data_IF_265063901664
#
_entry.id   IF_265063901664
#
_cell.length_a   1.000
_cell.length_b   1.000
_cell.length_c   1.000
_cell.angle_alpha   90.00
_cell.angle_beta   90.00
_cell.angle_gamma   90.00
#
_symmetry.space_group_name_H-M   'P 1'
#
loop_
_entity.id
_entity.type
_entity.pdbx_description
1 polymer ?
#
# COMPACT_ATOMS: atom_id res chain seq x y z
N UNK A 1 -12.74 71.33 38.98
CA UNK A 1 -13.55 70.69 39.68
C UNK A 1 -13.84 69.67 38.72
N UNK A 2 -13.96 68.43 38.55
CA UNK A 2 -14.96 67.31 38.17
C UNK A 2 -14.27 66.56 38.55
N UNK A 3 -14.33 65.21 39.43
CA UNK A 3 -13.67 64.06 39.17
C UNK A 3 -14.64 63.29 38.31
N UNK A 4 -14.51 62.30 37.65
CA UNK A 4 -15.24 61.41 37.18
C UNK A 4 -14.76 60.07 37.06
N UNK A 5 -14.86 59.15 38.13
CA UNK A 5 -14.71 57.69 38.41
C UNK A 5 -15.37 57.11 37.24
N UNK A 6 -13.92 55.97 36.80
CA UNK A 6 -14.31 55.13 35.86
C UNK A 6 -14.22 53.68 36.13
N UNK A 7 -15.65 53.13 36.82
CA UNK A 7 -15.80 51.67 37.28
C UNK A 7 -14.93 50.87 36.63
N UNK A 8 -14.01 49.98 37.09
CA UNK A 8 -13.36 49.06 35.82
C UNK A 8 -14.91 47.92 36.60
N UNK A 9 -15.18 46.86 35.76
CA UNK A 9 -15.66 45.64 35.73
C UNK A 9 -14.30 44.23 35.36
N UNK A 10 -14.79 44.07 36.74
CA UNK A 10 -13.39 42.62 36.77
C UNK A 10 -14.57 41.77 35.95
N UNK A 11 -14.07 40.84 35.12
CA UNK A 11 -14.47 39.57 34.64
C UNK A 11 -14.12 38.35 35.15
N UNK A 12 -14.20 38.08 35.95
CA UNK A 12 -13.76 36.40 36.76
C UNK A 12 -13.85 35.68 35.50
N UNK A 13 -13.19 35.12 34.95
CA UNK A 13 -13.24 33.93 34.02
C UNK A 13 -13.14 32.66 34.76
N UNK A 14 -14.13 31.87 34.87
CA UNK A 14 -13.93 30.23 35.22
C UNK A 14 -13.29 29.35 34.33
N UNK A 15 -12.15 29.19 35.30
CA UNK A 15 -11.98 27.92 33.77
C UNK A 15 -12.09 27.02 34.66
N UNK A 16 -13.29 26.22 33.45
CA UNK A 16 -13.56 24.90 33.07
C UNK A 16 -12.47 23.84 32.62
N UNK A 17 -11.52 23.37 33.79
CA UNK A 17 -10.76 22.31 33.56
C UNK A 17 -11.20 20.83 32.75
N UNK A 18 -11.26 20.94 31.29
CA UNK A 18 -11.97 19.91 30.49
C UNK A 18 -10.70 19.01 30.63
N UNK A 19 -10.35 18.15 31.70
CA UNK A 19 -9.43 16.79 31.88
C UNK A 19 -10.18 15.99 30.59
N UNK A 20 -10.25 16.08 29.80
CA UNK A 20 -9.96 15.43 28.67
C UNK A 20 -8.71 14.70 27.71
N UNK A 21 -8.54 13.71 28.34
CA UNK A 21 -7.35 13.11 27.57
C UNK A 21 -7.26 13.26 25.78
N UNK A 22 -6.98 14.04 25.63
CA UNK A 22 -6.74 13.97 24.29
C UNK A 22 -5.68 13.14 23.58
N UNK A 23 -6.12 12.11 23.10
CA UNK A 23 -5.53 10.96 22.21
C UNK A 23 -4.82 12.12 21.28
N UNK A 24 -3.89 12.01 21.37
CA UNK A 24 -3.57 12.99 20.11
C UNK A 24 -3.65 11.77 18.76
N UNK A 25 -4.62 11.89 18.30
CA UNK A 25 -4.36 10.75 16.75
C UNK A 25 -3.62 11.38 15.77
N UNK A 26 -2.44 10.85 15.47
CA UNK A 26 -1.23 11.54 14.83
C UNK A 26 -2.14 11.38 13.06
N UNK A 27 -2.89 12.51 12.49
CA UNK A 27 -3.42 12.37 11.02
C UNK A 27 -2.16 11.72 10.33
N UNK A 28 -1.96 10.74 9.68
CA UNK A 28 -1.19 10.12 9.33
C UNK A 28 -1.83 10.51 7.88
N UNK A 29 -1.16 11.41 7.14
CA UNK A 29 -1.76 11.46 5.55
C UNK A 29 -1.60 10.37 5.03
N UNK A 30 -3.12 9.72 4.47
CA UNK A 30 -2.96 8.55 3.90
C UNK A 30 -2.27 9.17 2.42
N UNK A 31 -1.14 8.64 1.84
CA UNK A 31 -0.47 9.54 0.62
C UNK A 31 -1.31 8.94 -0.50
N UNK A 32 -1.72 9.64 -1.26
CA UNK A 32 -2.68 9.60 -2.43
C UNK A 32 -1.47 9.05 -3.42
N UNK A 33 -1.45 7.32 -3.94
CA UNK A 33 -0.30 6.93 -4.69
C UNK A 33 -1.16 6.68 -5.75
N UNK A 34 -0.95 6.94 -7.03
CA UNK A 34 -1.56 7.22 -8.28
C UNK A 34 -1.70 5.52 -8.58
N UNK A 35 -2.80 5.43 -9.54
CA UNK A 35 -3.31 4.02 -9.93
C UNK A 35 -1.71 2.98 -10.04
N UNK A 36 -1.68 1.57 -9.48
CA UNK A 36 -0.64 1.09 -9.98
C UNK A 36 -0.87 0.28 -10.91
N UNK A 37 -0.01 0.51 -11.60
CA UNK A 37 -0.45 0.29 -13.32
C UNK A 37 -0.11 -1.80 -13.35
N UNK A 38 0.57 -2.51 -11.81
CA UNK A 38 0.51 -3.36 -12.09
C UNK A 38 -1.08 -4.23 -10.78
N UNK A 39 -1.90 -3.08 -10.44
CA UNK A 39 -2.90 -3.59 -10.06
C UNK A 39 -3.99 -4.51 -11.11
N UNK A 40 -4.19 -5.66 -10.77
CA UNK A 40 -4.86 -6.51 -11.64
C UNK A 40 -6.48 -6.39 -10.65
N UNK A 41 -6.69 -5.31 -10.09
CA UNK A 41 -7.72 -5.07 -8.98
C UNK A 41 -8.48 -4.31 -10.21
N UNK A 42 -10.01 -4.39 -9.88
CA UNK A 42 -11.06 -3.83 -10.37
C UNK A 42 -11.10 -2.25 -9.32
N UNK A 43 -10.35 -1.15 -10.20
CA UNK A 43 -10.67 -0.37 -8.78
C UNK A 43 -12.66 0.55 -8.90
N UNK A 44 -12.47 0.32 -7.94
CA UNK A 44 -14.17 0.66 -7.22
C UNK A 44 -14.08 2.58 -6.56
N UNK A 45 -14.70 3.09 -7.44
CA UNK A 45 -14.89 4.57 -6.27
C UNK A 45 -15.38 4.41 -5.25
N UNK A 46 -15.09 5.03 -4.63
CA UNK A 46 -15.40 5.16 -2.94
C UNK A 46 -16.46 6.04 -3.19
N UNK A 47 -17.84 6.23 -3.93
CA UNK A 47 -18.89 7.12 -4.54
C UNK A 47 -19.47 7.79 -3.34
N UNK A 48 -19.41 6.85 -1.91
CA UNK A 48 -20.46 7.25 -1.22
C UNK A 48 -20.59 8.68 -0.24
N UNK A 49 -21.21 9.96 -1.09
CA UNK A 49 -20.73 11.26 -0.16
C UNK A 49 -21.01 11.25 1.51
N UNK A 50 -22.01 10.48 2.04
CA UNK A 50 -21.85 9.95 3.15
C UNK A 50 -22.28 8.85 3.92
N UNK A 51 -21.14 8.45 4.66
CA UNK A 51 -21.40 7.00 5.51
C UNK A 51 -22.23 7.06 6.08
N UNK A 52 -23.49 5.75 6.03
CA UNK A 52 -23.95 5.02 6.80
C UNK A 52 -23.91 4.54 8.23
N UNK A 53 -22.96 4.57 8.13
CA UNK A 53 -22.15 3.53 9.45
C UNK A 53 -20.77 4.00 9.70
N UNK A 54 -20.00 3.49 10.90
CA UNK A 54 -18.74 3.74 11.05
C UNK A 54 -18.08 2.82 11.76
N UNK A 55 -16.73 2.20 10.97
CA UNK A 55 -16.75 0.56 12.04
C UNK A 55 -14.86 0.89 12.06
N UNK A 56 -14.40 0.45 13.66
CA UNK A 56 -13.06 0.51 13.39
C UNK A 56 -12.55 -0.94 13.86
N UNK A 57 -11.25 -1.55 13.17
CA UNK A 57 -10.88 -2.63 12.99
C UNK A 57 -9.75 -2.48 13.60
N UNK A 58 -8.94 -3.12 14.72
CA UNK A 58 -7.91 -3.27 15.06
C UNK A 58 -7.34 -4.61 14.37
N UNK A 59 -5.99 -4.34 13.49
CA UNK A 59 -5.43 -5.17 12.15
C UNK A 59 -3.83 -5.14 13.15
N UNK A 60 -3.14 -6.62 12.93
CA UNK A 60 -1.70 -6.51 13.39
C UNK A 60 -1.02 -7.12 11.98
N UNK A 61 0.38 -6.50 11.79
CA UNK A 61 0.78 -7.69 10.64
C UNK A 61 2.61 -7.39 11.17
N UNK A 62 3.04 -8.76 10.82
CA UNK A 62 4.61 -9.43 11.21
C UNK A 62 4.77 -10.77 11.29
N UNK A 63 5.23 -12.07 11.71
CA UNK A 63 5.85 -13.03 11.34
C UNK A 63 5.09 -13.56 12.27
N UNK A 64 4.48 -13.04 13.30
CA UNK A 64 3.59 -14.04 14.83
C UNK A 64 2.68 -14.41 14.02
N UNK A 65 1.89 -14.01 13.15
CA UNK A 65 0.37 -14.08 12.43
C UNK A 65 0.41 -15.06 11.32
N UNK A 66 1.67 -15.64 10.93
CA UNK A 66 1.80 -16.56 9.81
C UNK A 66 0.97 -18.05 9.80
N UNK A 67 0.85 -18.72 8.37
CA UNK A 67 0.57 -20.28 8.76
C UNK A 67 1.70 -20.81 8.15
N UNK A 68 1.78 -22.00 8.34
CA UNK A 68 3.12 -23.00 7.44
C UNK A 68 3.26 -22.65 5.85
N UNK A 69 4.42 -22.24 5.71
CA UNK A 69 5.01 -21.67 4.32
C UNK A 69 4.79 -20.15 4.21
N UNK A 70 4.44 -19.58 5.22
CA UNK A 70 4.40 -17.96 5.14
C UNK A 70 5.60 -17.38 6.06
N UNK A 71 6.10 -15.96 5.80
CA UNK A 71 6.95 -15.48 6.33
C UNK A 71 6.35 -14.40 7.32
N UNK A 72 5.24 -13.24 6.71
CA UNK A 72 4.70 -12.73 6.95
C UNK A 72 2.86 -12.21 6.72
N UNK A 73 2.58 -11.90 7.67
CA UNK A 73 0.78 -11.97 7.45
C UNK A 73 0.31 -11.03 8.23
N UNK A 74 -0.77 -10.46 7.71
CA UNK A 74 -2.18 -9.52 8.37
C UNK A 74 -3.02 -10.11 9.40
N UNK A 75 -3.54 -10.23 9.88
CA UNK A 75 -4.30 -10.57 11.58
C UNK A 75 -5.35 -9.13 11.62
N UNK A 76 -6.73 -9.70 11.22
CA UNK A 76 -7.81 -10.76 10.40
C UNK A 76 -7.22 -10.27 9.06
N UNK A 77 -6.95 -11.48 8.65
CA UNK A 77 -7.02 -11.68 6.78
C UNK A 77 -7.95 -11.20 6.42
N UNK A 78 -9.08 -11.38 6.62
CA UNK A 78 -10.73 -11.15 6.45
C UNK A 78 -11.25 -10.25 6.82
N UNK A 79 -11.26 -8.88 6.49
CA UNK A 79 -12.38 -7.82 6.88
C UNK A 79 -13.54 -7.58 6.30
N UNK A 80 -14.52 -7.76 7.28
CA UNK A 80 -15.88 -7.27 6.51
C UNK A 80 -16.75 -6.11 7.01
N UNK A 81 -16.74 -5.40 5.83
CA UNK A 81 -17.86 -4.42 6.02
C UNK A 81 -19.18 -3.69 5.49
N UNK A 82 -19.99 -3.21 5.79
CA UNK A 82 -21.27 -3.10 5.29
C UNK A 82 -20.79 -1.66 4.15
N UNK A 83 -21.89 -1.67 2.62
CA UNK A 83 -21.60 -0.29 1.88
C UNK A 83 -21.81 0.85 2.36
N UNK A 84 -21.13 1.56 1.74
CA UNK A 84 -20.65 2.92 2.39
C UNK A 84 -20.72 3.04 4.08
N UNK A 85 -19.93 2.15 4.44
CA UNK A 85 -19.57 2.16 5.84
C UNK A 85 -17.92 3.31 5.89
N UNK A 86 -17.91 4.25 6.95
CA UNK A 86 -16.61 4.39 7.20
C UNK A 86 -15.63 3.33 7.88
N UNK A 87 -14.94 3.02 7.61
CA UNK A 87 -13.53 2.40 8.11
C UNK A 87 -12.70 3.09 8.27
N UNK A 88 -12.29 2.62 9.59
CA UNK A 88 -10.88 3.23 10.40
C UNK A 88 -10.04 1.54 10.47
N UNK A 89 -9.24 1.49 9.60
CA UNK A 89 -7.96 0.45 9.95
C UNK A 89 -7.06 1.04 11.01
N UNK A 90 -6.93 0.38 12.38
CA UNK A 90 -5.46 0.56 13.41
C UNK A 90 -5.04 -0.29 12.94
N UNK A 91 -3.56 -0.32 12.29
CA UNK A 91 -2.49 -1.40 11.79
C UNK A 91 -1.36 -0.78 13.20
N UNK A 92 -1.43 -2.37 13.83
CA UNK A 92 -0.12 -2.60 14.48
C UNK A 92 1.06 -3.30 14.15
N UNK A 93 2.37 -2.83 13.27
CA UNK A 93 3.35 -3.33 12.44
C UNK A 93 3.92 -3.96 13.89
N UNK A 94 3.84 -5.64 14.19
CA UNK A 94 4.56 -5.73 15.60
C UNK A 94 6.53 -6.01 14.94
N UNK A 95 6.93 -5.98 14.04
CA UNK A 95 7.99 -6.49 13.86
C UNK A 95 9.10 -5.31 13.34
N UNK A 96 10.33 -5.34 13.45
CA UNK A 96 11.06 -4.35 13.55
C UNK A 96 11.10 -4.10 11.73
N UNK A 97 10.95 -4.89 10.95
CA UNK A 97 10.55 -4.80 9.61
C UNK A 97 9.83 -3.99 8.73
N UNK A 98 10.21 -3.21 7.58
CA UNK A 98 9.37 -2.43 7.01
C UNK A 98 8.15 -3.49 6.65
N UNK A 99 7.04 -2.64 6.25
CA UNK A 99 5.67 -3.00 6.48
C UNK A 99 4.64 -1.94 5.83
N UNK A 100 4.17 -2.37 4.67
CA UNK A 100 3.18 -1.36 4.11
C UNK A 100 1.17 -2.30 3.93
N UNK A 101 0.48 -1.38 4.40
CA UNK A 101 -0.73 -1.91 4.16
C UNK A 101 -1.18 -1.37 2.78
N UNK A 102 -1.29 -1.87 1.75
CA UNK A 102 -2.02 -1.04 0.58
C UNK A 102 -3.39 -1.94 0.18
N UNK A 103 -4.32 -1.05 -0.16
CA UNK A 103 -5.40 -1.47 -1.09
C UNK A 103 -6.08 -0.82 -2.08
N UNK A 104 -5.11 -1.69 -3.36
CA UNK A 104 -5.20 -1.48 -4.57
C UNK A 104 -6.59 -1.02 -5.62
N UNK A 105 -7.78 -1.69 -5.35
CA UNK A 105 -8.71 -1.60 -5.20
C UNK A 105 -9.43 -0.44 -4.90
N UNK A 106 -9.53 0.34 -3.93
CA UNK A 106 -10.01 1.72 -3.67
C UNK A 106 -9.76 2.62 -4.63
N UNK A 107 -10.52 3.70 -5.08
CA UNK A 107 -10.21 5.32 -5.59
C UNK A 107 -10.58 5.80 -4.75
N UNK A 108 -9.67 6.89 -3.97
CA UNK A 108 -8.36 6.61 -4.24
C UNK A 108 -7.65 5.78 -3.48
N UNK A 109 -6.39 5.72 -4.06
CA UNK A 109 -5.76 3.96 -3.43
C UNK A 109 -5.52 4.56 -1.68
N UNK A 110 -5.40 3.50 -1.29
CA UNK A 110 -5.02 4.05 -0.07
C UNK A 110 -3.55 2.93 0.63
N UNK A 111 -2.50 3.76 1.10
CA UNK A 111 -1.51 3.29 1.43
C UNK A 111 -0.96 3.55 3.09
N UNK A 112 -0.40 2.44 4.30
CA UNK A 112 -0.11 3.01 5.40
C UNK A 112 0.89 1.97 4.93
N UNK A 113 2.23 2.80 5.95
CA UNK A 113 3.78 2.28 5.54
C UNK A 113 4.06 2.67 6.95
N UNK A 114 5.50 1.16 7.39
CA UNK A 114 5.80 1.49 8.25
C UNK A 114 7.36 0.92 8.55
N UNK A 115 8.28 1.75 8.99
CA UNK A 115 9.51 1.73 8.51
C UNK A 115 9.96 0.75 9.98
N UNK A 116 9.58 0.46 10.85
CA UNK A 116 9.57 -0.65 11.68
C UNK A 116 8.45 -0.35 12.52
N UNK A 117 8.49 -0.92 14.11
CA UNK A 117 7.44 -1.10 14.79
C UNK A 117 6.61 -0.24 15.24
N UNK A 118 5.52 0.00 15.10
CA UNK A 118 4.71 0.93 15.13
C UNK A 118 2.82 0.77 15.20
N UNK A 119 2.31 1.66 15.57
CA UNK A 119 0.72 1.61 14.88
C UNK A 119 0.25 3.43 14.20
N UNK A 120 0.12 2.69 13.70
CA UNK A 120 -0.68 3.92 12.37
C UNK A 120 -2.48 3.22 12.22
N UNK A 121 -3.07 4.76 11.54
CA UNK A 121 -4.39 4.21 11.32
C UNK A 121 -4.66 4.93 9.67
N UNK A 122 -5.86 4.76 9.23
CA UNK A 122 -5.96 4.80 7.65
C UNK A 122 -7.77 4.65 8.06
N UNK A 123 -8.73 5.79 7.32
CA UNK A 123 -9.86 5.88 7.37
C UNK A 123 -10.01 6.29 5.74
N UNK A 124 -11.28 5.39 5.42
CA UNK A 124 -12.33 5.32 4.11
C UNK A 124 -13.30 4.85 4.68
N UNK A 125 -13.90 5.25 3.11
CA UNK A 125 -15.06 5.29 3.18
C UNK A 125 -15.52 3.64 1.76
N UNK A 126 -16.12 2.72 2.39
CA UNK A 126 -16.26 1.33 1.43
C UNK A 126 -17.63 1.89 0.03
N UNK A 127 -16.91 1.17 -0.92
CA UNK A 127 -18.06 1.85 -1.97
C UNK A 127 -19.35 0.90 -1.75
N UNK A 128 -20.23 1.93 -2.50
CA UNK A 128 -21.81 1.09 -2.48
C UNK A 128 -22.56 0.37 -3.11
N UNK A 129 -21.38 -0.83 -3.45
CA UNK A 129 -21.78 -1.70 -4.18
C UNK A 129 -21.13 -3.27 -2.90
N UNK A 130 -21.62 -4.39 -3.71
CA UNK A 130 -21.41 -5.73 -3.20
C UNK A 130 -20.19 -6.00 -3.83
N UNK A 131 -18.33 -6.21 -3.42
CA UNK A 131 -17.00 -6.13 -3.87
C UNK A 131 -16.65 -7.17 -3.23
N UNK A 132 -15.39 -8.39 -2.99
CA UNK A 132 -14.44 -8.43 -2.61
C UNK A 132 -13.49 -7.68 -3.18
N UNK A 133 -12.58 -7.17 -2.50
CA UNK A 133 -10.92 -5.97 -3.05
C UNK A 133 -9.68 -6.87 -1.93
N UNK A 134 -8.95 -7.28 -2.71
CA UNK A 134 -7.42 -7.60 -1.86
C UNK A 134 -6.95 -6.55 -1.17
N UNK A 135 -6.05 -6.62 -0.29
CA UNK A 135 -5.26 -5.73 0.41
C UNK A 135 -4.29 -6.43 0.72
N UNK A 136 -2.77 -6.02 0.05
CA UNK A 136 -1.25 -6.71 0.75
C UNK A 136 -0.57 -5.19 1.25
N UNK A 137 1.11 -6.36 2.01
CA UNK A 137 1.86 -5.44 1.84
C UNK A 137 2.75 -5.31 0.65
N UNK A 138 2.46 -4.07 0.38
CA UNK A 138 3.65 -3.34 -0.94
C UNK A 138 5.00 -3.29 -0.85
N UNK A 139 5.46 -3.92 0.66
CA UNK A 139 7.21 -4.28 0.43
C UNK A 139 7.40 -5.66 -0.48
N UNK A 140 8.55 -5.38 -1.46
CA UNK A 140 8.66 -6.25 -2.05
C UNK A 140 8.75 -7.85 -1.11
N UNK A 141 7.89 -9.00 -2.41
CA UNK A 141 8.11 -10.49 -1.78
C UNK A 141 7.27 -10.37 -0.70
N UNK A 142 6.73 -9.94 0.41
CA UNK A 142 5.97 -10.13 1.64
C UNK A 142 4.52 -9.90 1.25
N UNK A 143 3.86 -9.68 0.29
CA UNK A 143 2.69 -10.66 -0.26
C UNK A 143 2.89 -11.78 -0.77
N UNK A 144 4.33 -12.05 -1.80
CA UNK A 144 4.48 -13.47 -2.00
C UNK A 144 4.41 -14.44 -1.06
N UNK A 145 5.02 -14.05 -0.11
CA UNK A 145 5.62 -14.84 1.60
C UNK A 145 4.02 -14.91 2.38
N UNK A 146 3.13 -14.52 2.06
CA UNK A 146 1.47 -14.42 2.36
C UNK A 146 0.62 -13.32 3.43
N UNK A 147 1.96 -12.06 3.14
CA UNK A 147 1.36 -10.84 3.79
C UNK A 147 0.19 -10.16 3.00
N UNK A 148 -1.40 -11.13 2.60
CA UNK A 148 -2.23 -10.42 1.99
C UNK A 148 -3.52 -10.76 2.87
N UNK A 149 -4.29 -10.30 2.32
CA UNK A 149 -5.82 -10.44 2.80
C UNK A 149 -6.98 -9.58 2.31
N UNK A 150 -8.12 -9.69 1.91
CA UNK A 150 -9.82 -9.62 1.71
C UNK A 150 -10.29 -8.43 2.21
N UNK A 151 -10.64 -7.66 1.74
CA UNK A 151 -12.15 -6.70 2.60
C UNK A 151 -13.07 -6.84 1.91
N UNK A 152 -14.31 -7.99 2.48
CA UNK A 152 -15.54 -7.81 1.75
C UNK A 152 -16.70 -6.83 1.80
N UNK A 153 -17.11 -6.70 0.78
CA UNK A 153 -17.80 -4.99 1.21
C UNK A 153 -19.45 -5.88 0.47
N UNK A 154 -20.24 -5.50 1.59
CA UNK A 154 -21.33 -6.08 1.73
C UNK A 154 -21.91 -7.54 1.61
N UNK A 155 -22.20 -8.14 0.71
CA UNK A 155 -22.11 -9.63 0.46
C UNK A 155 -20.67 -10.17 -0.29
N UNK A 156 -20.14 -9.14 -0.67
CA UNK A 156 -18.52 -9.34 -1.33
C UNK A 156 -19.48 -9.50 -2.77
N UNK A 157 -18.09 -10.14 -3.86
CA UNK A 157 -18.43 -10.65 -4.83
C UNK A 157 -17.35 -10.84 -5.60
N UNK A 158 -16.98 -11.40 -6.74
CA UNK A 158 -15.94 -11.11 -7.50
C UNK A 158 -15.82 -9.89 -8.54
N UNK A 159 -14.82 -8.99 -7.92
CA UNK A 159 -14.78 -8.07 -9.27
C UNK A 159 -15.22 -8.15 -10.40
N UNK A 160 -15.82 -7.60 -11.51
CA UNK A 160 -15.82 -7.63 -12.60
C UNK A 160 -14.09 -7.69 -13.03
N UNK A 161 -13.95 -8.53 -13.85
CA UNK A 161 -12.89 -8.75 -14.76
C UNK A 161 -12.97 -7.35 -15.23
N UNK A 162 -11.14 -6.97 -14.85
CA UNK A 162 -10.72 -5.56 -15.63
C UNK A 162 -10.99 -5.95 -17.29
N UNK A 163 -11.70 -4.90 -18.06
CA UNK A 163 -11.55 -5.49 -19.23
C UNK A 163 -10.12 -5.47 -19.56
N UNK A 164 -9.79 -6.80 -20.18
CA UNK A 164 -8.38 -7.08 -20.23
C UNK A 164 -7.90 -6.20 -21.53
N UNK A 165 -6.57 -4.90 -21.21
CA UNK A 165 -6.66 -3.92 -22.49
C UNK A 165 -6.56 -5.40 -23.68
N UNK A 166 -7.11 -4.55 -24.90
CA UNK A 166 -7.10 -5.01 -26.06
C UNK A 166 -5.98 -5.79 -26.27
N UNK A 167 -6.25 -7.19 -27.10
CA UNK A 167 -5.04 -7.95 -27.59
C UNK A 167 -4.09 -7.56 -28.36
N UNK A 168 -2.74 -7.52 -27.68
CA UNK A 168 -1.61 -6.92 -28.52
C UNK A 168 -0.93 -5.53 -27.59
N UNK A 169 -1.47 -5.39 -27.09
CA UNK A 169 -0.63 -3.79 -26.33
C UNK A 169 -0.28 -4.23 -25.32
N UNK A 170 1.04 -5.32 -25.13
CA UNK A 170 1.70 -5.02 -24.04
C UNK A 170 2.38 -4.19 -23.29
N UNK A 171 2.01 -3.63 -21.83
CA UNK A 171 2.25 -2.92 -21.14
C UNK A 171 4.07 -3.16 -21.10
N UNK A 172 4.50 -2.13 -21.44
CA UNK A 172 6.36 -2.58 -21.35
C UNK A 172 6.82 -0.90 -21.07
N UNK A 173 7.28 -1.42 -19.97
CA UNK A 173 7.95 -0.51 -19.23
C UNK A 173 9.67 -0.19 -19.13
N UNK A 174 10.49 0.82 -19.56
CA UNK A 174 11.66 0.56 -19.64
C UNK A 174 12.27 0.78 -17.87
N UNK A 175 13.24 0.78 -17.74
CA UNK A 175 13.95 1.11 -16.26
C UNK A 175 15.44 0.60 -16.16
N UNK A 176 16.09 1.43 -15.51
CA UNK A 176 17.55 1.44 -15.50
C UNK A 176 18.17 1.04 -13.78
N UNK A 177 19.13 0.42 -13.12
CA UNK A 177 19.22 -0.19 -12.30
C UNK A 177 20.75 -0.98 -12.07
N UNK A 178 21.05 -1.27 -11.28
CA UNK A 178 22.69 -2.08 -10.45
C UNK A 178 21.93 -3.38 -10.08
N UNK A 179 22.45 -4.24 -10.51
CA UNK A 179 22.61 -5.64 -10.60
C UNK A 179 22.80 -5.73 -9.02
N UNK A 180 21.81 -6.36 -7.73
CA UNK A 180 22.93 -6.65 -6.60
C UNK A 180 22.36 -8.58 -6.54
N UNK A 181 21.91 -8.94 -6.74
CA UNK A 181 21.80 -10.31 -7.27
C UNK A 181 21.39 -11.02 -8.39
N UNK A 182 21.89 -12.35 -8.61
CA UNK A 182 20.92 -13.23 -9.96
C UNK A 182 20.85 -14.77 -9.17
N UNK A 183 19.50 -14.71 -8.91
CA UNK A 183 19.09 -15.78 -8.25
C UNK A 183 18.31 -16.89 -9.78
N UNK A 184 19.53 -17.70 -10.56
CA UNK A 184 19.29 -18.11 -11.61
C UNK A 184 18.43 -19.70 -11.42
N UNK A 185 18.36 -20.15 -10.74
CA UNK A 185 17.30 -21.35 -10.27
C UNK A 185 16.40 -20.91 -9.83
N UNK A 186 15.97 -19.53 -9.79
CA UNK A 186 14.57 -19.04 -9.49
C UNK A 186 14.12 -18.21 -10.88
N UNK A 187 15.13 -17.92 -11.73
CA UNK A 187 14.57 -17.02 -12.63
C UNK A 187 14.48 -15.97 -11.97
N UNK A 188 14.93 -15.20 -11.18
CA UNK A 188 15.08 -13.39 -11.13
C UNK A 188 16.53 -13.18 -10.86
N UNK A 189 15.98 -11.85 -10.85
CA UNK A 189 16.85 -10.45 -10.84
C UNK A 189 16.69 -9.68 -9.50
N UNK A 190 17.51 -9.46 -8.58
CA UNK A 190 17.71 -8.23 -7.35
C UNK A 190 18.43 -7.15 -8.18
N UNK A 191 17.56 -6.11 -8.01
CA UNK A 191 17.96 -5.01 -8.78
C UNK A 191 17.91 -3.28 -7.92
N UNK A 192 18.87 -2.98 -7.90
CA UNK A 192 18.87 -1.19 -7.09
C UNK A 192 18.49 -0.32 -8.06
N UNK A 193 17.11 0.37 -8.37
CA UNK A 193 17.24 0.57 -9.68
C UNK A 193 16.35 2.33 -9.38
N UNK A 194 16.68 3.44 -10.38
CA UNK A 194 15.56 4.59 -10.40
C UNK A 194 14.21 4.64 -10.72
N UNK A 195 13.55 5.37 -10.91
CA UNK A 195 12.16 5.71 -11.06
C UNK A 195 11.88 5.03 -12.55
N UNK A 196 10.98 4.00 -12.24
CA UNK A 196 10.34 3.63 -13.70
C UNK A 196 9.27 4.15 -13.80
N UNK A 197 9.87 5.17 -15.13
CA UNK A 197 8.37 5.78 -15.39
C UNK A 197 7.03 5.34 -15.97
N UNK A 198 5.86 5.68 -14.73
CA UNK A 198 4.61 5.30 -15.20
C UNK A 198 4.39 4.20 -14.51
N UNK A 199 5.26 3.51 -14.03
CA UNK A 199 5.41 2.52 -13.49
C UNK A 199 5.85 2.33 -11.77
N UNK A 200 6.83 2.56 -11.61
CA UNK A 200 7.32 2.32 -10.17
C UNK A 200 7.84 3.75 -9.81
N UNK A 201 8.31 3.91 -8.59
CA UNK A 201 9.37 5.05 -7.68
C UNK A 201 10.76 4.22 -8.22
N UNK A 202 11.86 4.82 -7.63
CA UNK A 202 13.10 4.23 -7.45
C UNK A 202 13.22 2.72 -5.76
N UNK A 203 13.95 2.50 -6.10
CA UNK A 203 13.96 1.10 -5.26
C UNK A 203 15.10 0.88 -5.08
N UNK A 204 15.59 0.16 -3.78
CA UNK A 204 16.47 -0.57 -3.58
C UNK A 204 16.49 -2.18 -3.14
N UNK A 205 17.49 -3.14 -4.06
CA UNK A 205 16.81 -4.68 -3.92
C UNK A 205 15.74 -5.07 -3.96
N UNK A 206 15.07 -4.90 -4.76
CA UNK A 206 13.39 -5.41 -6.03
C UNK A 206 14.04 -6.43 -6.42
N UNK A 207 13.17 -7.63 -5.92
CA UNK A 207 13.71 -9.14 -7.14
C UNK A 207 12.13 -9.19 -7.57
N UNK A 208 13.03 -9.29 -9.10
CA UNK A 208 12.50 -9.05 -10.44
C UNK A 208 12.13 -10.36 -10.68
N UNK A 209 10.84 -11.06 -10.87
CA UNK A 209 11.31 -12.47 -12.09
C UNK A 209 11.92 -12.12 -13.36
N UNK A 210 12.36 -13.00 -14.11
CA UNK A 210 12.56 -12.37 -15.58
C UNK A 210 12.28 -14.02 -16.41
N UNK A 211 11.61 -13.31 -17.42
CA UNK A 211 11.16 -14.34 -18.69
C UNK A 211 11.88 -14.15 -20.24
N UNK A 212 12.00 -14.57 -20.75
CA UNK A 212 13.14 -16.11 -20.56
C UNK A 212 13.89 -16.13 -19.73
N UNK A 213 14.36 -16.96 -19.13
CA UNK A 213 15.16 -17.38 -17.88
C UNK A 213 17.19 -17.05 -18.23
N UNK A 214 16.82 -17.22 -19.97
CA UNK A 214 17.88 -17.09 -20.52
C UNK A 214 18.77 -15.86 -20.76
N UNK A 215 18.07 -15.02 -20.07
CA UNK A 215 17.96 -13.12 -20.50
C UNK A 215 19.05 -13.03 -19.07
N UNK A 216 18.96 -14.37 -18.20
CA UNK A 216 20.39 -13.50 -16.99
C UNK A 216 21.75 -14.42 -17.36
N UNK A 217 21.51 -15.34 -18.54
CA UNK A 217 22.92 -15.11 -19.34
C UNK A 217 24.01 -14.52 -19.23
N UNK A 218 25.31 -14.24 -18.78
CA UNK A 218 25.90 -13.12 -18.37
C UNK A 218 25.83 -11.78 -17.79
N UNK A 219 24.78 -11.58 -16.73
CA UNK A 219 24.48 -10.49 -15.86
C UNK A 219 25.22 -11.35 -14.50
N UNK A 220 25.74 -10.13 -14.02
CA UNK A 220 26.54 -10.50 -12.90
C UNK A 220 25.87 -9.44 -12.06
N UNK A 221 26.06 -9.32 -10.40
CA UNK A 221 26.20 -8.27 -9.52
C UNK A 221 27.31 -6.94 -9.62
N UNK A 222 26.71 -6.35 -9.50
CA UNK A 222 27.52 -5.11 -9.66
C UNK A 222 27.01 -4.70 -11.32
N UNK A 223 26.72 -5.36 -12.09
CA UNK A 223 26.33 -4.92 -13.44
C UNK A 223 25.05 -3.60 -13.37
N UNK A 224 25.24 -2.45 -14.14
CA UNK A 224 24.21 -1.21 -14.55
C UNK A 224 23.90 -2.08 -15.81
N UNK A 225 22.49 -2.30 -15.82
CA UNK A 225 21.79 -2.83 -16.86
C UNK A 225 20.35 -2.01 -16.71
N UNK A 226 20.35 -1.69 -18.08
CA UNK A 226 18.97 -1.62 -19.02
C UNK A 226 18.09 -2.45 -18.98
N UNK A 227 16.70 -2.50 -18.23
CA UNK A 227 15.69 -3.32 -18.46
C UNK A 227 14.18 -3.18 -18.84
N UNK A 228 13.36 -4.14 -19.70
CA UNK A 228 12.03 -3.77 -19.74
C UNK A 228 11.23 -4.65 -18.80
N UNK A 229 10.33 -4.47 -18.41
CA UNK A 229 9.40 -4.96 -17.38
C UNK A 229 7.89 -5.21 -18.32
N UNK A 230 7.51 -6.24 -18.47
CA UNK A 230 6.35 -5.86 -18.77
C UNK A 230 5.17 -6.59 -17.52
N UNK A 231 4.17 -5.67 -17.79
CA UNK A 231 3.32 -5.35 -16.59
C UNK A 231 2.26 -6.92 -16.52
N UNK A 232 1.73 -7.02 -17.49
CA UNK A 232 0.97 -8.07 -17.90
C UNK A 232 1.78 -9.42 -17.28
N UNK A 233 3.04 -9.82 -17.45
CA UNK A 233 3.51 -11.06 -17.20
C UNK A 233 4.74 -11.07 -15.88
N UNK A 234 4.70 -9.40 -15.53
CA UNK A 234 4.83 -9.37 -14.11
C UNK A 234 6.18 -9.64 -14.20
N UNK A 235 7.16 -9.41 -15.44
CA UNK A 235 8.21 -10.12 -15.15
C UNK A 235 9.38 -8.93 -16.29
N UNK A 236 10.70 -8.91 -15.64
CA UNK A 236 11.76 -8.65 -16.78
C UNK A 236 11.55 -9.67 -18.26
N UNK A 237 11.24 -8.79 -19.12
CA UNK A 237 11.51 -9.65 -20.66
C UNK A 237 12.20 -9.08 -21.40
N UNK A 238 13.34 -8.30 -20.82
CA UNK A 238 14.77 -7.51 -21.90
C UNK A 238 15.71 -6.79 -20.48
N UNK A 239 16.49 -7.60 -20.70
CA UNK A 239 17.69 -7.22 -19.94
C UNK A 239 19.46 -6.63 -20.23
N UNK A 240 19.57 -5.37 -20.60
CA UNK A 240 21.03 -5.60 -21.20
C UNK A 240 21.87 -4.83 -20.45
N UNK A 241 22.77 -4.89 -20.32
CA UNK A 241 24.06 -4.91 -19.69
C UNK A 241 24.50 -3.15 -20.56
N UNK A 242 24.41 -2.25 -19.78
CA UNK A 242 25.37 -0.99 -19.80
C UNK A 242 26.88 -1.26 -20.01
N UNK A 243 27.83 -0.74 -21.22
CA UNK A 243 28.92 -0.56 -20.84
C UNK A 243 29.80 0.51 -19.79
N UNK A 244 30.69 0.44 -18.79
CA UNK A 244 31.30 0.34 -18.10
C UNK A 244 31.69 1.95 -18.57
#
# INVERSE_FOLDING_TARGET
>A
MKNTLLAGISAVGVAVAASGSAWAFTEVEAAFVPEDPLAKHRVVATSCEQPRSFRRIEMKGGTKFTRTGEVFAFEPRVIRAKRCEEVEIVLENTDAVRHALMLPGLNPMFVLEFTGRGVKSLRFVTPDEDVTLEFHCHVPTHEQFGMLGELIVGKGGKPPARDAPPPGTARLFEGVGVVVAVESRKSRLVLTHGEIKGFMAAMEEMSFKVTPATLLKGIEPGNKVRFTIDADKRAIVDVVPLAR
#
